data_IF_639682152919
#
_entry.id   IF_639682152919
#
_cell.length_a   1.000
_cell.length_b   1.000
_cell.length_c   1.000
_cell.angle_alpha   90.00
_cell.angle_beta   90.00
_cell.angle_gamma   90.00
#
_symmetry.space_group_name_H-M   'P 1'
#
loop_
_entity.id
_entity.type
_entity.pdbx_description
1 polymer ?
#
# COMPACT_ATOMS: atom_id res chain seq x y z
N UNK A 1 -6.29 5.69 13.12
CA UNK A 1 -5.29 5.64 13.93
C UNK A 1 -5.56 5.22 15.43
N UNK A 2 -6.22 6.35 16.28
CA UNK A 2 -6.43 6.16 17.49
C UNK A 2 -7.03 5.12 18.27
N UNK A 3 -8.20 4.63 17.55
CA UNK A 3 -9.25 3.86 17.88
C UNK A 3 -8.18 2.09 18.07
N UNK A 4 -7.31 2.36 17.21
CA UNK A 4 -6.21 0.98 16.84
C UNK A 4 -5.24 0.84 18.02
N UNK A 5 -4.51 2.27 18.26
CA UNK A 5 -3.68 2.37 19.39
C UNK A 5 -4.46 2.28 20.75
N UNK A 6 -5.56 2.84 21.11
CA UNK A 6 -6.09 2.57 22.32
C UNK A 6 -6.37 1.26 22.79
N UNK A 7 -7.02 0.26 21.60
CA UNK A 7 -7.25 -0.85 21.67
C UNK A 7 -5.84 -2.31 21.98
N UNK A 8 -4.87 -1.69 21.09
CA UNK A 8 -3.91 -2.27 21.36
C UNK A 8 -3.62 -2.17 22.56
N UNK A 9 -3.22 -1.54 23.11
CA UNK A 9 -2.81 -1.04 24.37
C UNK A 9 -3.90 -1.68 26.05
N UNK A 10 -5.50 -1.37 25.61
CA UNK A 10 -6.46 -2.04 26.29
C UNK A 10 -6.05 -3.45 26.53
N UNK A 11 -6.14 -4.34 25.05
CA UNK A 11 -6.06 -5.67 24.85
C UNK A 11 -4.89 -6.19 25.11
N UNK A 12 -3.17 -5.62 25.74
CA UNK A 12 -2.28 -6.16 25.97
C UNK A 12 -2.67 -6.23 27.22
N UNK A 13 -2.89 -5.36 28.22
CA UNK A 13 -2.81 -4.67 29.35
C UNK A 13 -3.25 -5.92 30.63
N UNK A 14 -3.84 -7.10 30.30
CA UNK A 14 -3.90 -7.74 31.09
C UNK A 14 -2.25 -8.94 31.15
N UNK A 15 -1.38 -8.61 30.03
CA UNK A 15 -0.57 -9.72 30.09
C UNK A 15 0.60 -8.89 30.55
N UNK A 16 0.68 -7.87 29.53
CA UNK A 16 1.99 -6.73 28.99
C UNK A 16 1.24 -5.40 29.93
N UNK A 17 1.14 -5.74 31.15
CA UNK A 17 0.87 -4.32 31.98
C UNK A 17 1.54 -3.26 31.74
N UNK A 18 3.17 -3.35 32.05
CA UNK A 18 3.76 -2.15 32.16
C UNK A 18 3.64 -1.36 30.69
N UNK A 19 3.88 -2.17 29.72
CA UNK A 19 4.16 -2.10 28.44
C UNK A 19 2.72 -1.34 27.85
N UNK A 20 1.66 -1.76 28.32
CA UNK A 20 -0.04 -1.30 28.02
C UNK A 20 0.19 0.59 28.47
N UNK A 21 0.58 0.37 29.67
CA UNK A 21 0.45 1.58 30.55
C UNK A 21 1.46 2.32 29.94
N UNK A 22 2.97 2.16 29.53
CA UNK A 22 3.82 3.10 28.70
C UNK A 22 2.74 3.36 27.34
N UNK A 23 2.44 2.77 26.74
CA UNK A 23 2.08 3.19 25.67
C UNK A 23 0.96 4.35 26.21
N UNK A 24 0.48 4.43 26.81
CA UNK A 24 -1.13 4.96 27.20
C UNK A 24 -0.99 6.54 27.63
N UNK A 25 0.26 6.34 28.72
CA UNK A 25 0.97 7.62 28.91
C UNK A 25 1.52 8.47 28.00
N UNK A 26 2.24 7.58 26.95
CA UNK A 26 2.64 8.59 25.75
C UNK A 26 1.67 8.55 24.45
N UNK A 27 0.43 8.13 24.67
CA UNK A 27 -0.58 8.81 23.47
C UNK A 27 -0.60 10.67 23.39
N UNK A 28 0.02 10.98 22.14
CA UNK A 28 -0.28 12.39 22.41
C UNK A 28 -1.53 13.20 21.63
N UNK A 29 -2.58 12.56 22.67
CA UNK A 29 -3.73 13.09 22.57
C UNK A 29 -4.21 12.78 23.93
N UNK A 30 -5.53 13.64 24.30
CA UNK A 30 -6.33 13.19 25.44
C UNK A 30 -7.34 12.07 25.32
N UNK A 31 -7.00 10.92 26.28
CA UNK A 31 -7.64 9.75 26.64
C UNK A 31 -8.79 10.16 27.63
N UNK A 32 -10.13 9.43 28.18
CA UNK A 32 -10.48 9.76 29.09
C UNK A 32 -10.38 9.29 30.49
N UNK A 33 -9.22 8.63 30.22
CA UNK A 33 -8.80 7.79 31.79
C UNK A 33 -6.99 7.99 31.73
N UNK A 34 -6.30 8.35 32.59
CA UNK A 34 -5.39 8.18 33.03
C UNK A 34 -4.44 7.38 32.83
N UNK A 35 -4.76 6.18 33.14
CA UNK A 35 -4.20 4.52 33.10
C UNK A 35 -5.20 3.56 32.46
N UNK A 36 -4.60 2.84 31.98
CA UNK A 36 -5.05 1.96 30.33
C UNK A 36 -6.23 1.03 31.44
N UNK A 37 -5.57 0.98 32.86
CA UNK A 37 -6.18 0.15 33.56
C UNK A 37 -7.83 0.30 33.52
N UNK A 38 -7.74 1.74 33.71
CA UNK A 38 -9.14 2.56 33.98
C UNK A 38 -10.52 2.37 32.99
N UNK A 39 -9.73 2.21 31.86
CA UNK A 39 -10.17 1.91 30.58
C UNK A 39 -11.08 1.20 30.03
N UNK A 40 -10.97 -0.08 30.97
CA UNK A 40 -11.85 -1.10 30.94
C UNK A 40 -11.44 -2.14 29.59
N UNK A 41 -11.85 -2.79 29.00
CA UNK A 41 -11.95 -4.16 28.19
C UNK A 41 -12.31 -3.21 26.36
N UNK A 42 -11.67 -3.68 25.85
CA UNK A 42 -11.80 -3.78 24.59
C UNK A 42 -13.22 -3.55 24.02
N UNK A 43 -13.76 -2.52 23.13
CA UNK A 43 -15.41 -2.66 23.03
C UNK A 43 -15.07 -2.19 21.22
N UNK A 44 -15.79 -3.09 20.64
CA UNK A 44 -15.77 -3.40 19.29
C UNK A 44 -17.20 -2.59 18.97
N UNK A 45 -17.13 -1.97 17.70
CA UNK A 45 -18.40 -1.32 16.72
C UNK A 45 -18.33 -2.52 15.96
N UNK A 46 -19.93 -2.88 16.15
CA UNK A 46 -20.40 -3.72 15.43
C UNK A 46 -20.28 -3.95 13.57
N UNK A 47 -20.46 -2.42 13.26
CA UNK A 47 -20.57 -1.78 12.04
C UNK A 47 -18.80 -2.04 11.60
N UNK A 48 -17.96 -2.69 12.17
CA UNK A 48 -16.50 -2.33 11.88
C UNK A 48 -16.72 -3.98 11.00
N UNK A 49 -17.83 -5.37 11.45
CA UNK A 49 -18.04 -6.48 11.27
C UNK A 49 -18.60 -6.35 9.63
N UNK A 50 -17.17 -6.27 8.62
CA UNK A 50 -17.78 -6.56 7.13
C UNK A 50 -17.42 -7.51 6.59
N UNK A 51 -17.91 -8.65 6.51
CA UNK A 51 -17.33 -9.87 6.24
C UNK A 51 -17.00 -9.96 4.81
N UNK A 52 -17.45 -8.96 3.73
CA UNK A 52 -17.68 -8.76 2.70
C UNK A 52 -15.41 -8.10 2.00
N UNK A 53 -16.14 -7.68 2.99
CA UNK A 53 -14.17 -6.56 3.06
C UNK A 53 -12.88 -7.40 3.44
N UNK A 54 -13.51 -8.25 4.18
CA UNK A 54 -12.87 -8.85 4.90
C UNK A 54 -12.33 -10.37 3.88
N UNK A 55 -13.12 -11.04 2.70
CA UNK A 55 -12.88 -11.54 1.77
C UNK A 55 -12.27 -11.22 0.45
N UNK A 56 -12.71 -9.59 0.59
CA UNK A 56 -11.40 -8.91 -0.32
C UNK A 56 -10.52 -9.23 0.03
N UNK A 57 -10.13 -8.44 1.00
CA UNK A 57 -8.66 -8.48 1.51
C UNK A 57 -8.19 -9.50 1.66
N UNK A 58 -8.93 -10.83 1.65
CA UNK A 58 -7.94 -12.42 1.61
C UNK A 58 -7.09 -12.00 -0.11
N UNK A 59 -8.26 -11.69 -1.12
CA UNK A 59 -7.66 -11.99 -2.24
C UNK A 59 -6.33 -10.73 -2.84
N UNK A 60 -6.60 -9.75 -1.99
CA UNK A 60 -5.56 -8.65 -1.76
C UNK A 60 -3.80 -8.87 -1.03
N UNK A 61 -4.21 -10.17 -0.36
CA UNK A 61 -3.01 -10.65 0.02
C UNK A 61 -2.89 -12.00 -0.48
N UNK A 62 -3.33 -12.52 -1.31
CA UNK A 62 -2.69 -13.63 -2.72
C UNK A 62 -2.06 -12.98 -3.74
N UNK A 63 -2.53 -11.85 -4.22
CA UNK A 63 -2.14 -11.41 -4.89
C UNK A 63 -0.66 -10.79 -4.46
N UNK A 64 -0.54 -10.11 -3.72
CA UNK A 64 0.75 -9.47 -3.12
C UNK A 64 1.31 -10.40 -2.58
N UNK A 65 1.45 -11.49 -2.33
CA UNK A 65 2.13 -12.64 -1.36
C UNK A 65 2.91 -13.28 -3.15
N UNK A 66 1.90 -13.35 -4.03
CA UNK A 66 3.05 -13.63 -5.21
C UNK A 66 3.77 -12.55 -5.89
N UNK A 67 2.84 -11.19 -5.90
CA UNK A 67 4.41 -10.41 -6.54
C UNK A 67 5.11 -10.39 -5.43
N UNK A 68 4.94 -10.13 -4.54
CA UNK A 68 6.13 -10.56 -3.84
C UNK A 68 6.88 -11.46 -3.90
N UNK A 69 6.74 -12.70 -4.42
CA UNK A 69 7.77 -14.14 -4.77
C UNK A 69 8.17 -13.82 -6.00
N UNK A 70 7.58 -12.82 -6.94
CA UNK A 70 8.57 -12.28 -8.29
C UNK A 70 9.23 -11.41 -7.96
N UNK A 71 9.54 -10.89 -7.22
CA UNK A 71 9.70 -9.51 -6.63
C UNK A 71 11.24 -10.28 -6.26
N UNK A 72 11.07 -11.00 -5.22
CA UNK A 72 12.33 -11.35 -4.37
C UNK A 72 13.08 -11.89 -5.18
N UNK A 73 12.80 -12.87 -6.66
CA UNK A 73 13.44 -13.31 -7.52
C UNK A 73 14.52 -12.07 -8.72
N UNK A 74 13.63 -11.07 -9.09
CA UNK A 74 14.14 -9.80 -9.48
C UNK A 74 14.80 -8.91 -8.44
N UNK A 75 14.89 -8.92 -7.33
CA UNK A 75 16.11 -8.42 -6.36
C UNK A 75 17.26 -9.98 -6.56
N UNK A 76 17.19 -10.75 -6.44
CA UNK A 76 18.55 -11.71 -5.97
C UNK A 76 18.91 -12.01 -7.13
N UNK A 77 18.21 -11.51 -8.63
CA UNK A 77 19.07 -11.89 -10.20
C UNK A 77 19.70 -9.81 -10.15
N UNK A 78 19.10 -9.27 -8.94
CA UNK A 78 19.79 -7.71 -9.05
C UNK A 78 19.06 -7.06 -10.16
N UNK A 79 18.06 -6.80 -10.80
CA UNK A 79 17.03 -6.57 -11.42
C UNK A 79 16.70 -5.17 -10.87
N UNK A 80 16.20 -5.52 -9.84
CA UNK A 80 15.41 -3.92 -8.72
C UNK A 80 16.42 -4.30 -7.32
N UNK A 81 16.70 -3.13 -6.66
CA UNK A 81 17.09 -3.13 -5.69
C UNK A 81 16.34 -2.76 -4.23
N UNK A 82 15.80 -1.80 -4.54
CA UNK A 82 14.32 -1.44 -3.71
C UNK A 82 12.81 -2.10 -4.59
N UNK A 83 11.54 -2.55 -4.40
CA UNK A 83 10.45 -2.77 -4.40
C UNK A 83 9.90 -1.49 -5.13
N UNK A 84 10.76 -0.30 -4.83
CA UNK A 84 10.38 1.13 -5.49
C UNK A 84 10.96 1.45 -6.95
N UNK A 85 11.65 0.62 -6.98
CA UNK A 85 12.47 0.80 -8.61
C UNK A 85 11.43 -0.22 -9.55
N UNK A 86 10.44 -0.74 -9.36
CA UNK A 86 9.71 -2.00 -9.80
C UNK A 86 8.31 -1.22 -10.25
N UNK A 87 7.67 -1.66 -11.53
CA UNK A 87 6.63 -1.42 -12.21
C UNK A 87 5.89 -3.35 -12.71
N UNK A 88 4.67 -3.25 -11.82
CA UNK A 88 4.24 -4.50 -11.80
C UNK A 88 3.14 -4.40 -12.96
N UNK A 89 3.28 -5.32 -13.50
CA UNK A 89 2.29 -5.75 -14.60
C UNK A 89 1.59 -6.73 -14.16
N UNK A 90 0.22 -6.64 -13.77
CA UNK A 90 -1.13 -7.61 -13.21
C UNK A 90 -1.92 -7.65 -13.97
N UNK A 91 -2.05 -9.03 -14.37
CA UNK A 91 -3.43 -9.86 -15.41
C UNK A 91 -4.54 -10.62 -14.01
N UNK A 92 -5.67 -10.50 -13.84
CA UNK A 92 -6.36 -11.46 -13.35
C UNK A 92 -7.39 -11.66 -13.84
N UNK A 93 -7.53 -12.99 -13.89
CA UNK A 93 -8.58 -14.22 -14.97
C UNK A 93 -10.57 -13.70 -14.45
N UNK A 94 -10.70 -13.25 -13.06
CA UNK A 94 -11.46 -12.95 -12.75
C UNK A 94 -12.12 -11.46 -12.75
N UNK A 95 -13.05 -11.14 -13.94
CA UNK A 95 -13.11 -10.02 -13.86
C UNK A 95 -13.69 -8.89 -13.01
N UNK A 96 -14.78 -9.82 -12.00
CA UNK A 96 -15.33 -8.66 -11.12
C UNK A 96 -13.87 -8.34 -10.38
N UNK A 97 -13.11 -9.06 -10.16
CA UNK A 97 -11.82 -8.75 -9.14
C UNK A 97 -10.95 -7.55 -10.15
N UNK A 98 -10.82 -7.77 -11.23
CA UNK A 98 -10.03 -6.88 -12.08
C UNK A 98 -10.90 -5.47 -11.91
N UNK A 99 -12.06 -5.70 -12.20
CA UNK A 99 -12.71 -3.98 -12.11
C UNK A 99 -12.64 -3.45 -10.21
N UNK A 100 -12.60 -4.60 -9.37
CA UNK A 100 -12.32 -4.03 -8.20
C UNK A 100 -10.99 -3.18 -7.98
N UNK A 101 -9.87 -4.05 -8.34
CA UNK A 101 -8.74 -3.49 -8.52
C UNK A 101 -8.46 -2.13 -9.62
N UNK A 102 -9.07 -2.36 -10.25
CA UNK A 102 -9.29 -0.94 -11.22
C UNK A 102 -9.62 0.00 -10.88
N UNK A 103 -10.61 0.62 -9.68
CA UNK A 103 -11.22 1.26 -8.69
C UNK A 103 -10.04 1.35 -7.90
N UNK A 104 -8.94 0.45 -7.16
CA UNK A 104 -7.96 0.71 -6.58
C UNK A 104 -6.75 1.31 -7.22
N UNK A 105 -6.46 1.74 -8.56
CA UNK A 105 -5.80 2.12 -9.46
C UNK A 105 -5.93 3.33 -10.54
N UNK A 106 -6.51 4.41 -9.75
CA UNK A 106 -6.90 5.19 -10.37
C UNK A 106 -5.53 6.01 -11.20
N UNK A 107 -5.61 7.07 -12.25
CA UNK A 107 -4.82 7.69 -13.03
C UNK A 107 -4.53 8.67 -12.12
N UNK A 108 -2.86 9.15 -12.06
CA UNK A 108 -2.49 9.80 -11.18
C UNK A 108 -3.38 11.51 -11.30
N UNK A 109 -3.72 11.83 -12.64
CA UNK A 109 -4.62 12.95 -12.64
C UNK A 109 -5.81 12.69 -11.80
N UNK A 110 -6.22 11.91 -11.41
CA UNK A 110 -7.35 11.07 -10.49
C UNK A 110 -7.21 11.77 -8.70
N UNK A 111 -6.23 11.65 -8.80
CA UNK A 111 -5.76 11.37 -7.47
C UNK A 111 -6.00 13.10 -6.43
N UNK A 112 -6.40 13.71 -7.36
CA UNK A 112 -6.88 15.07 -6.21
C UNK A 112 -8.37 15.31 -5.71
N UNK A 113 -8.82 14.06 -6.12
CA UNK A 113 -10.22 13.58 -5.02
C UNK A 113 -10.38 12.47 -4.18
N UNK A 114 -9.18 11.84 -3.77
CA UNK A 114 -8.59 11.28 -2.96
C UNK A 114 -6.95 11.43 -2.91
N UNK A 115 -6.39 10.99 -1.84
CA UNK A 115 -4.98 11.51 -1.70
C UNK A 115 -4.14 10.12 -2.45
N UNK A 116 -4.89 9.44 -2.70
CA UNK A 116 -4.73 8.20 -3.28
C UNK A 116 -4.02 7.08 -2.87
N UNK A 117 -4.17 7.10 -1.24
CA UNK A 117 -3.56 6.12 -0.42
C UNK A 117 -3.96 5.04 -0.44
N UNK A 118 -4.84 4.89 -1.18
CA UNK A 118 -5.24 3.45 -1.46
C UNK A 118 -5.40 2.91 -2.49
N UNK A 119 -4.23 3.47 -3.20
CA UNK A 119 -3.63 3.40 -4.67
C UNK A 119 -2.88 1.40 -4.44
N UNK A 120 -3.26 0.80 -5.72
CA UNK A 120 -2.24 -0.41 -5.67
C UNK A 120 -0.96 -0.51 -5.56
N UNK A 121 -0.56 0.29 -6.54
CA UNK A 121 0.89 0.45 -6.02
C UNK A 121 1.48 0.96 -4.56
N UNK A 122 0.95 1.45 -3.56
CA UNK A 122 1.05 1.71 -2.23
C UNK A 122 0.96 0.20 -1.42
N UNK A 123 -0.06 -0.93 -2.07
CA UNK A 123 -0.48 -1.99 -1.56
C UNK A 123 0.46 -2.36 -2.36
N UNK A 124 1.11 -2.91 -2.88
CA UNK A 124 2.04 -3.48 -3.49
C UNK A 124 3.75 -3.27 -3.03
N UNK A 125 3.91 -1.64 -2.71
CA UNK A 125 5.07 -0.96 -2.14
C UNK A 125 6.07 -0.87 -3.87
N UNK A 126 5.63 -0.73 -4.84
CA UNK A 126 6.07 -0.40 -5.76
C UNK A 126 5.73 0.93 -6.70
N UNK A 127 6.24 1.85 -7.55
CA UNK A 127 6.27 3.25 -7.77
C UNK A 127 4.95 3.10 -8.55
N UNK A 128 4.99 1.91 -9.62
CA UNK A 128 3.89 1.82 -10.71
C UNK A 128 3.11 0.66 -10.47
N UNK A 129 1.94 0.25 -10.79
CA UNK A 129 1.17 -0.82 -11.28
C UNK A 129 0.35 -0.58 -12.51
N UNK A 130 0.55 -1.51 -13.37
CA UNK A 130 -0.40 -1.28 -14.76
C UNK A 130 -1.43 -2.83 -14.97
N UNK A 131 -2.39 -2.81 -14.56
CA UNK A 131 -3.56 -3.49 -14.79
C UNK A 131 -3.73 -4.05 -16.52
N UNK A 132 -3.56 -5.16 -16.89
CA UNK A 132 -3.76 -6.15 -18.12
C UNK A 132 -5.33 -6.35 -17.91
N UNK A 133 -5.55 -6.39 -19.44
CA UNK A 133 -6.77 -7.00 -19.70
C UNK A 133 -6.46 -8.54 -20.25
N UNK A 134 -5.57 -8.75 -20.78
CA UNK A 134 -4.86 -10.30 -20.98
C UNK A 134 -3.71 -10.71 -20.81
N UNK A 135 -2.62 -11.53 -20.61
CA UNK A 135 -0.91 -11.95 -20.46
C UNK A 135 -0.38 -11.48 -20.82
N UNK A 136 -0.82 -11.50 -22.38
CA UNK A 136 -0.19 -11.43 -23.80
C UNK A 136 1.26 -10.78 -23.53
N UNK A 137 1.28 -9.81 -22.93
CA UNK A 137 2.12 -8.70 -22.85
C UNK A 137 3.28 -9.07 -21.74
N UNK A 138 3.16 -10.20 -20.95
CA UNK A 138 4.21 -10.78 -20.16
C UNK A 138 4.72 -12.27 -20.79
N UNK A 139 4.39 -12.43 -21.82
CA UNK A 139 4.96 -13.53 -22.67
C UNK A 139 6.93 -13.65 -22.59
N UNK A 140 7.30 -12.63 -23.01
CA UNK A 140 8.80 -12.05 -22.88
C UNK A 140 9.46 -11.88 -21.81
N UNK A 141 8.91 -11.40 -20.70
CA UNK A 141 9.40 -11.13 -19.69
C UNK A 141 10.35 -12.24 -18.84
N UNK A 142 11.30 -12.12 -18.21
CA UNK A 142 11.93 -12.51 -17.39
C UNK A 142 11.56 -12.97 -15.91
N UNK A 143 11.41 -11.96 -15.08
CA UNK A 143 10.35 -11.89 -14.05
C UNK A 143 9.04 -11.82 -14.10
N UNK A 144 8.57 -13.46 -14.13
CA UNK A 144 6.79 -13.42 -14.18
C UNK A 144 6.25 -14.67 -13.36
N UNK A 145 5.50 -14.58 -12.64
CA UNK A 145 4.26 -15.65 -12.24
C UNK A 145 3.09 -15.58 -13.35
N UNK A 146 2.42 -17.20 -13.28
CA UNK A 146 1.33 -17.66 -14.03
C UNK A 146 0.95 -18.72 -13.46
N UNK A 147 -0.61 -18.18 -13.39
CA UNK A 147 -1.65 -19.27 -12.86
C UNK A 147 -2.70 -19.38 -13.51
N UNK A 148 -3.61 -20.03 -13.53
CA UNK A 148 -5.04 -20.14 -14.02
C UNK A 148 -5.71 -18.65 -13.61
N UNK A 149 -5.81 -18.02 -12.10
CA UNK A 149 -6.05 -17.37 -11.38
C UNK A 149 -5.80 -15.84 -12.01
N UNK A 150 -4.07 -15.79 -12.19
CA UNK A 150 -3.55 -14.27 -12.27
C UNK A 150 -2.11 -14.49 -13.17
N UNK A 151 -1.77 -13.52 -13.81
CA UNK A 151 -0.35 -13.29 -13.85
C UNK A 151 0.24 -12.23 -13.68
N UNK A 152 1.67 -11.99 -13.74
CA UNK A 152 2.23 -11.02 -12.55
C UNK A 152 3.49 -11.08 -13.65
N UNK A 153 4.50 -9.66 -13.84
CA UNK A 153 5.37 -9.32 -13.83
C UNK A 153 6.25 -8.60 -13.39
N UNK A 154 7.56 -8.38 -13.08
CA UNK A 154 8.19 -6.81 -12.11
C UNK A 154 9.11 -6.75 -13.69
N UNK A 155 8.93 -5.37 -13.67
CA UNK A 155 10.02 -4.40 -14.65
C UNK A 155 10.36 -3.29 -13.75
N UNK A 156 11.29 -2.68 -14.45
CA UNK A 156 11.95 -1.73 -14.12
C UNK A 156 10.53 -0.39 -14.40
N UNK A 157 10.88 0.31 -12.68
CA UNK A 157 9.32 1.48 -12.95
C UNK A 157 9.95 2.56 -13.90
N UNK A 158 9.28 3.40 -14.83
CA UNK A 158 9.49 4.17 -15.56
C UNK A 158 9.72 5.66 -14.78
N UNK A 159 10.52 6.27 -15.32
CA UNK A 159 11.16 8.02 -15.20
C UNK A 159 11.94 8.29 -14.44
N UNK A 160 12.24 8.81 -13.18
CA UNK A 160 13.14 9.17 -12.39
C UNK A 160 12.84 8.87 -10.97
N UNK A 161 13.71 8.85 -10.15
CA UNK A 161 13.28 8.19 -8.90
C UNK A 161 13.40 10.06 -8.20
N UNK A 162 12.20 9.83 -7.57
CA UNK A 162 11.35 11.41 -6.35
C UNK A 162 12.96 11.06 -5.30
N UNK A 163 13.11 12.26 -4.78
CA UNK A 163 14.38 12.55 -3.99
C UNK A 163 13.24 12.14 -2.60
N UNK A 164 12.09 12.58 -2.44
CA UNK A 164 11.54 12.48 -1.50
C UNK A 164 10.77 11.58 -0.97
N UNK A 165 10.03 11.05 -1.57
CA UNK A 165 9.36 9.60 -1.70
C UNK A 165 10.28 8.19 -2.28
N UNK A 166 10.75 8.78 -2.80
CA UNK A 166 11.79 7.18 -3.16
C UNK A 166 11.30 6.66 -4.72
N UNK A 167 9.92 7.06 -5.03
CA UNK A 167 9.07 6.33 -5.80
C UNK A 167 9.38 7.04 -7.32
N UNK A 168 9.38 6.33 -8.50
CA UNK A 168 9.62 6.82 -9.13
C UNK A 168 8.77 7.31 -10.54
N UNK A 169 8.82 8.15 -11.05
CA UNK A 169 7.78 8.81 -11.51
C UNK A 169 8.49 9.43 -13.07
N UNK A 170 7.42 9.37 -13.97
CA UNK A 170 7.44 10.55 -15.15
C UNK A 170 7.99 11.53 -14.98
N UNK A 171 7.39 12.12 -14.23
CA UNK A 171 6.86 13.60 -13.59
C UNK A 171 7.88 14.42 -13.13
N UNK A 172 8.90 13.61 -12.38
CA UNK A 172 9.75 13.95 -12.15
C UNK A 172 10.60 14.89 -13.33
N UNK A 173 10.82 16.36 -12.80
CA UNK A 173 11.79 17.35 -13.71
C UNK A 173 10.95 18.08 -14.14
N UNK A 174 9.45 18.28 -13.79
CA UNK A 174 8.49 19.01 -14.35
C UNK A 174 8.46 19.98 -13.30
N UNK A 175 8.33 20.01 -12.44
CA UNK A 175 8.82 21.25 -11.67
C UNK A 175 9.64 22.24 -11.64
N UNK A 176 9.65 23.26 -11.89
CA UNK A 176 11.47 24.37 -11.74
C UNK A 176 11.49 24.45 -10.51
N UNK A 177 10.81 24.61 -9.32
CA UNK A 177 10.59 25.17 -7.96
C UNK A 177 11.81 23.62 -7.22
N UNK A 178 10.70 22.54 -7.67
CA UNK A 178 11.32 21.55 -7.05
C UNK A 178 11.81 20.17 -8.18
N UNK A 179 12.52 20.21 -8.59
CA UNK A 179 13.13 19.14 -10.16
C UNK A 179 13.68 18.00 -9.78
N UNK A 180 13.93 17.76 -8.72
CA UNK A 180 14.06 16.37 -8.29
C UNK A 180 13.07 15.76 -7.57
N UNK A 181 11.80 16.05 -7.26
CA UNK A 181 10.53 15.38 -6.37
C UNK A 181 9.59 14.95 -8.28
N UNK A 182 8.91 14.42 -7.78
CA UNK A 182 7.58 13.85 -8.39
C UNK A 182 6.41 14.84 -7.98
N UNK A 183 5.20 15.02 -8.97
CA UNK A 183 4.24 15.66 -8.97
C UNK A 183 3.51 15.30 -7.53
N UNK A 184 3.37 14.44 -7.05
CA UNK A 184 2.88 14.34 -5.44
C UNK A 184 3.78 15.08 -4.48
N UNK A 185 4.80 15.02 -4.47
CA UNK A 185 5.79 15.25 -3.57
C UNK A 185 5.44 17.06 -3.59
N UNK A 186 5.09 17.66 -4.53
CA UNK A 186 4.97 18.80 -4.92
C UNK A 186 3.71 19.26 -4.40
N UNK A 187 3.10 19.03 -4.48
CA UNK A 187 1.77 18.86 -3.75
C UNK A 187 1.27 19.07 -2.40
N UNK A 188 2.33 17.57 -2.13
CA UNK A 188 2.52 17.76 -0.38
C UNK A 188 3.35 18.98 -0.17
N UNK A 189 4.19 19.64 -0.58
CA UNK A 189 5.15 20.83 -0.36
C UNK A 189 4.07 21.84 -0.02
N UNK A 190 3.31 22.24 -1.34
CA UNK A 190 2.26 22.70 -1.04
C UNK A 190 1.20 22.91 -0.16
N UNK A 191 0.97 21.71 0.60
CA UNK A 191 -0.11 21.73 1.44
C UNK A 191 -1.10 21.35 0.46
N UNK A 192 -1.14 20.95 -0.86
CA UNK A 192 -2.33 20.81 -1.73
C UNK A 192 -2.96 19.67 -1.82
N UNK A 193 -2.47 18.38 -0.17
CA UNK A 193 -2.40 16.91 -0.91
C UNK A 193 -3.23 16.47 0.25
#
# INVERSE_FOLDING_TARGET
MAIALENLAKAIAPVLCHTAEDIWQNIPYSTPYLSVFESGWVRLDEAWKKPELAEFWVKLREIRAEVNQVMEQARKDKMVGSSLDAKILLYVADEKLRQQLAAMNPNPAEFKQNNGVDALRYLLICSQVELLENPDKLADLQYKSESELMAIAVVNAEGEKCDRCWNYSVHVGESSEHPTICERCVSALAGEF
#
